data_IF_453255565265
#
_entry.id   IF_453255565265
#
_cell.length_a   1.000
_cell.length_b   1.000
_cell.length_c   1.000
_cell.angle_alpha   90.00
_cell.angle_beta   90.00
_cell.angle_gamma   90.00
#
_symmetry.space_group_name_H-M   'P 1'
#
loop_
_entity.id
_entity.type
_entity.pdbx_description
1 polymer ?
#
# COMPACT_ATOMS: atom_id res chain seq x y z
N UNK A 1 6.98 7.45 31.86
CA UNK A 1 6.45 7.83 30.57
C UNK A 1 5.13 8.38 30.43
N UNK A 2 4.93 9.60 29.66
CA UNK A 2 3.51 10.15 29.75
C UNK A 2 2.42 8.78 29.01
N UNK A 3 1.33 8.33 30.00
CA UNK A 3 0.01 8.25 29.53
C UNK A 3 -0.74 8.53 27.96
N UNK A 4 -0.61 7.03 27.47
CA UNK A 4 -1.53 7.04 25.50
C UNK A 4 -3.00 7.51 26.31
N UNK A 5 -3.47 8.64 26.04
CA UNK A 5 -5.12 9.07 26.07
C UNK A 5 -5.73 8.67 24.62
N UNK A 6 -7.50 8.08 24.73
CA UNK A 6 -7.72 8.44 23.65
C UNK A 6 -7.70 9.35 22.27
N UNK A 7 -7.55 8.80 21.16
CA UNK A 7 -7.51 9.50 20.33
C UNK A 7 -5.56 10.39 19.93
N UNK A 8 -5.12 9.60 20.59
CA UNK A 8 -3.32 9.96 20.47
C UNK A 8 -3.08 9.29 19.75
N UNK A 9 -3.63 7.61 18.58
CA UNK A 9 -3.45 6.71 17.80
C UNK A 9 -4.37 5.89 17.21
N UNK A 10 -4.38 6.02 16.14
CA UNK A 10 -5.37 5.63 14.97
C UNK A 10 -4.62 4.12 15.11
N UNK A 11 -5.89 3.01 15.28
CA UNK A 11 -5.40 1.84 15.13
C UNK A 11 -6.59 1.19 13.97
N UNK A 12 -6.22 0.09 13.00
CA UNK A 12 -7.06 -0.79 11.87
C UNK A 12 -6.66 -2.16 11.98
N UNK A 13 -7.45 -2.58 12.32
CA UNK A 13 -6.96 -4.10 11.78
C UNK A 13 -7.17 -3.97 10.29
N UNK A 14 -6.20 -5.03 9.82
CA UNK A 14 -5.94 -5.56 8.14
C UNK A 14 -7.12 -5.87 7.55
N UNK A 15 -7.57 -7.23 8.54
CA UNK A 15 -8.27 -7.97 7.77
C UNK A 15 -10.25 -7.85 8.09
N UNK A 16 -10.22 -6.42 8.63
CA UNK A 16 -11.33 -5.84 8.90
C UNK A 16 -11.71 -4.40 8.59
N UNK A 17 -10.54 -3.12 8.67
CA UNK A 17 -10.69 -2.32 8.08
C UNK A 17 -11.25 -2.52 6.70
N UNK A 18 -12.14 -1.55 6.13
CA UNK A 18 -12.91 -0.79 4.81
C UNK A 18 -11.41 -0.49 4.12
N UNK A 19 -11.27 -0.56 2.87
CA UNK A 19 -10.11 0.21 2.16
C UNK A 19 -10.92 0.74 1.00
N UNK A 20 -10.08 1.94 1.09
CA UNK A 20 -10.98 2.83 -0.03
C UNK A 20 -10.13 2.87 -1.55
N UNK A 21 -11.31 2.76 -2.80
CA UNK A 21 -10.53 2.43 -3.85
C UNK A 21 -9.89 3.37 -4.33
N UNK A 22 -8.87 2.95 -4.70
CA UNK A 22 -7.61 4.18 -5.42
C UNK A 22 -8.21 4.53 -6.56
N UNK A 23 -7.51 5.61 -6.53
CA UNK A 23 -8.41 6.96 -7.40
C UNK A 23 -7.22 7.50 -8.06
N UNK A 24 -6.87 7.79 -9.73
CA UNK A 24 -5.87 8.27 -10.27
C UNK A 24 -6.62 9.55 -10.85
N UNK A 25 -5.85 10.42 -11.17
CA UNK A 25 -6.53 12.08 -11.54
C UNK A 25 -7.62 11.95 -12.11
N UNK A 26 -8.27 11.35 -12.96
CA UNK A 26 -9.16 10.82 -14.06
C UNK A 26 -10.53 10.72 -12.84
N UNK A 27 -10.64 10.24 -11.60
CA UNK A 27 -11.46 9.98 -10.69
C UNK A 27 -11.89 8.41 -10.94
N UNK A 28 -11.30 7.82 -12.02
CA UNK A 28 -11.43 6.74 -12.11
C UNK A 28 -10.91 5.52 -11.41
N UNK A 29 -12.24 4.66 -10.25
CA UNK A 29 -11.48 3.89 -9.21
C UNK A 29 -10.92 2.27 -10.44
N UNK A 30 -9.61 2.26 -10.16
CA UNK A 30 -9.10 0.93 -10.89
C UNK A 30 -9.39 -0.64 -9.96
N UNK A 31 -8.71 -1.77 -10.10
CA UNK A 31 -9.13 -3.04 -9.17
C UNK A 31 -8.23 -2.75 -8.02
N UNK A 32 -7.68 -1.74 -7.26
CA UNK A 32 -6.45 -1.49 -6.43
C UNK A 32 -7.63 -0.43 -5.58
N UNK A 33 -6.82 -0.93 -4.03
CA UNK A 33 -7.84 -0.25 -3.34
C UNK A 33 -6.65 -0.24 -1.65
N UNK A 34 -6.80 1.38 -1.07
CA UNK A 34 -6.03 1.41 0.13
C UNK A 34 -6.43 1.56 1.28
N UNK A 35 -5.48 1.17 2.33
CA UNK A 35 -5.54 1.38 3.59
C UNK A 35 -4.93 2.86 4.04
N UNK A 36 -5.29 3.77 4.66
CA UNK A 36 -3.93 4.71 4.70
C UNK A 36 -4.80 5.05 6.21
N UNK A 37 -4.09 5.31 7.19
CA UNK A 37 -4.44 5.98 8.19
C UNK A 37 -3.79 7.36 8.86
N UNK A 38 -3.16 7.55 7.91
CA UNK A 38 -1.98 9.22 8.02
C UNK A 38 -3.07 9.88 6.66
N UNK A 39 -3.91 10.51 6.88
CA UNK A 39 -4.81 11.19 6.15
C UNK A 39 -4.24 12.66 6.03
N UNK A 40 -3.61 12.71 6.98
CA UNK A 40 -2.59 14.50 6.69
C UNK A 40 -2.06 14.47 5.31
N UNK A 41 -1.41 13.30 4.78
CA UNK A 41 -0.91 12.85 3.37
C UNK A 41 -1.75 12.83 2.37
N UNK A 42 -0.99 13.39 1.05
CA UNK A 42 -1.70 12.33 -0.11
C UNK A 42 -1.78 10.64 0.07
N UNK A 43 -2.74 10.06 -0.66
CA UNK A 43 -2.81 8.86 -0.79
C UNK A 43 -1.11 8.05 -1.31
N UNK A 44 -1.07 7.03 -0.57
CA UNK A 44 0.30 6.19 -1.57
C UNK A 44 1.58 7.18 -0.92
N UNK A 45 1.59 7.86 0.44
CA UNK A 45 2.60 8.68 0.76
C UNK A 45 3.13 8.34 2.28
N UNK A 46 4.02 7.37 2.72
CA UNK A 46 4.11 7.15 4.06
C UNK A 46 3.94 5.67 4.06
N UNK A 47 3.24 5.49 5.16
CA UNK A 47 2.93 3.66 5.58
C UNK A 47 1.29 3.58 5.16
N UNK A 48 1.46 2.43 4.30
CA UNK A 48 -0.30 2.61 3.79
C UNK A 48 -0.79 0.69 3.27
N UNK A 49 -1.15 0.43 3.33
CA UNK A 49 -1.37 -0.82 2.77
C UNK A 49 -1.85 -1.06 1.69
N UNK A 50 -1.59 -1.14 0.08
CA UNK A 50 -2.23 -1.23 -1.14
C UNK A 50 -2.57 -2.88 -1.12
N UNK A 51 -3.71 -2.85 -1.75
CA UNK A 51 -4.92 -4.16 -2.07
C UNK A 51 -5.03 -4.20 -3.46
N UNK A 52 -4.27 -4.95 -4.40
CA UNK A 52 -5.25 -5.31 -5.50
C UNK A 52 -5.35 -6.82 -5.72
N UNK A 53 -6.21 -6.29 -6.56
CA UNK A 53 -7.42 -7.74 -6.85
C UNK A 53 -6.23 -8.75 -7.78
N UNK A 54 -6.78 -9.56 -7.92
CA UNK A 54 -6.00 -11.39 -9.11
C UNK A 54 -5.75 -10.71 -9.77
N UNK A 55 -4.84 -10.65 -11.00
CA UNK A 55 -4.51 -10.91 -12.28
C UNK A 55 -4.52 -9.03 -12.88
N UNK A 56 -4.49 -8.00 -11.63
CA UNK A 56 -4.78 -6.59 -11.44
C UNK A 56 -3.03 -6.65 -12.29
N UNK A 57 -2.70 -5.44 -12.88
CA UNK A 57 -1.39 -4.71 -13.66
C UNK A 57 -1.15 -3.22 -13.44
N UNK A 58 -0.55 -3.21 -13.04
CA UNK A 58 -0.04 -1.57 -12.24
C UNK A 58 0.43 -0.38 -13.64
N UNK A 59 0.29 0.59 -13.56
CA UNK A 59 0.54 1.49 -14.85
C UNK A 59 2.25 1.48 -14.20
N UNK A 60 2.76 1.22 -15.37
CA UNK A 60 4.55 1.56 -16.01
C UNK A 60 4.79 2.90 -14.75
N UNK A 61 5.85 2.58 -14.40
CA UNK A 61 6.45 4.52 -13.32
C UNK A 61 7.49 3.98 -13.10
N UNK A 62 8.35 4.93 -12.54
CA UNK A 62 9.51 5.30 -11.96
C UNK A 62 9.84 5.89 -10.84
N UNK A 63 10.23 5.02 -9.76
CA UNK A 63 10.44 4.92 -8.10
C UNK A 63 11.24 6.57 -8.10
N UNK A 64 10.79 7.69 -7.82
CA UNK A 64 11.45 8.87 -7.57
C UNK A 64 12.17 8.81 -6.03
N UNK A 65 12.52 8.26 -5.30
CA UNK A 65 13.08 7.34 -4.59
C UNK A 65 12.77 5.81 -3.79
N UNK A 66 13.75 5.45 -3.18
CA UNK A 66 13.55 4.28 -2.69
C UNK A 66 12.79 3.54 -2.36
N UNK A 67 11.91 2.42 -2.72
CA UNK A 67 11.10 2.33 -1.92
C UNK A 67 10.93 1.17 -1.54
N UNK A 68 10.13 0.47 -0.11
CA UNK A 68 10.49 -0.28 0.21
C UNK A 68 9.06 -0.84 1.04
N UNK A 69 8.33 -2.13 1.04
CA UNK A 69 7.17 -2.94 0.73
C UNK A 69 7.23 -3.86 1.33
N UNK A 70 6.37 -4.69 2.33
CA UNK A 70 6.08 -6.12 2.88
C UNK A 70 5.04 -6.78 2.05
N UNK A 71 5.72 -7.82 1.66
CA UNK A 71 3.92 -8.73 0.60
C UNK A 71 3.24 -9.41 2.07
N UNK A 72 1.74 -8.63 2.01
CA UNK A 72 1.30 -9.22 3.02
C UNK A 72 0.37 -10.42 3.01
N UNK A 73 -0.03 -10.83 1.58
CA UNK A 73 -0.58 -12.31 0.80
C UNK A 73 -0.40 -12.01 -0.19
N UNK A 74 -0.59 -13.51 -1.23
CA UNK A 74 -0.81 -13.37 -2.47
C UNK A 74 0.51 -12.97 -2.82
N UNK A 75 0.89 -12.98 -4.27
CA UNK A 75 1.67 -12.54 -4.96
C UNK A 75 2.69 -11.36 -6.06
N UNK A 76 3.49 -10.99 -6.09
CA UNK A 76 3.14 -9.78 -7.39
C UNK A 76 4.56 -10.24 -8.06
N UNK A 77 4.50 -9.84 -9.20
CA UNK A 77 5.62 -10.42 -10.30
C UNK A 77 5.42 -8.83 -10.88
N UNK A 78 7.04 -8.84 -10.83
CA UNK A 78 7.40 -7.39 -11.16
C UNK A 78 8.42 -7.68 -13.05
N UNK A 79 8.53 -6.60 -13.52
CA UNK A 79 8.61 -6.76 -15.18
C UNK A 79 9.85 -7.25 -15.36
N UNK A 80 10.64 -7.57 -14.62
CA UNK A 80 11.70 -8.57 -14.76
C UNK A 80 11.68 -10.04 -14.61
N UNK A 81 10.54 -10.71 -14.11
CA UNK A 81 9.45 -11.66 -13.98
C UNK A 81 9.83 -12.48 -12.61
N UNK A 82 10.58 -11.04 -11.74
CA UNK A 82 11.07 -11.68 -10.54
C UNK A 82 9.44 -11.97 -9.51
N UNK A 83 9.28 -13.12 -8.27
CA UNK A 83 7.97 -13.02 -8.00
C UNK A 83 8.34 -12.78 -6.49
N UNK A 84 7.53 -11.81 -5.74
CA UNK A 84 7.21 -11.73 -4.61
C UNK A 84 6.21 -12.20 -3.71
N UNK A 85 6.55 -13.01 -2.87
CA UNK A 85 5.78 -13.87 -2.22
C UNK A 85 5.23 -13.20 -0.78
N UNK A 86 4.01 -13.77 -0.15
CA UNK A 86 3.72 -13.38 1.53
C UNK A 86 5.12 -13.51 2.14
N UNK A 87 5.46 -12.30 2.78
CA UNK A 87 7.02 -12.40 3.60
C UNK A 87 8.00 -11.72 3.32
N UNK A 88 7.88 -11.41 2.26
CA UNK A 88 8.64 -11.23 1.66
C UNK A 88 8.81 -9.23 1.46
N UNK A 89 9.66 -8.98 2.29
CA UNK A 89 10.68 -7.96 2.44
C UNK A 89 11.45 -6.92 1.86
N UNK A 90 10.89 -5.88 0.52
CA UNK A 90 11.85 -5.65 -0.31
C UNK A 90 12.50 -4.05 -0.28
N UNK A 91 13.01 -3.91 -0.82
CA UNK A 91 13.49 -2.69 -1.08
C UNK A 91 14.17 -2.47 -2.09
N UNK A 92 13.58 -1.41 -2.85
CA UNK A 92 14.01 -0.99 -4.70
C UNK A 92 14.66 0.37 -4.66
N UNK A 93 15.62 -0.15 -4.43
CA UNK A 93 16.41 1.05 -5.10
C UNK A 93 16.72 1.96 -6.19
N UNK A 94 16.32 3.18 -5.86
CA UNK A 94 16.42 4.02 -7.43
C UNK A 94 17.75 3.83 -8.00
#
# INVERSE_FOLDING_TARGET
MKPVKQGDRIVANIHQAAFEPWVFENDDPDQSSVLQLDKSRPNGVGLHIYKMEAGFTTTPHRHTSDETFLVLSGELIENDGTVYREGDFVLMKK
#
